data_IF_060453743692
#
_entry.id   IF_060453743692
#
_cell.length_a   1.000
_cell.length_b   1.000
_cell.length_c   1.000
_cell.angle_alpha   90.00
_cell.angle_beta   90.00
_cell.angle_gamma   90.00
#
_symmetry.space_group_name_H-M   'P 1'
#
loop_
_entity.id
_entity.type
_entity.pdbx_description
1 polymer ?
#
# COMPACT_ATOMS: atom_id res chain seq x y z
N UNK A 1 27.00 -13.85 -4.96
CA UNK A 1 27.64 -13.03 -4.24
C UNK A 1 27.24 -11.70 -4.72
N UNK A 2 27.39 -11.71 -5.93
CA UNK A 2 27.42 -10.49 -6.78
C UNK A 2 25.88 -9.87 -7.08
N UNK A 3 25.02 -10.95 -7.05
CA UNK A 3 23.52 -10.73 -7.32
C UNK A 3 22.92 -10.37 -6.29
N UNK A 4 23.24 -10.32 -5.66
CA UNK A 4 22.88 -9.73 -3.72
C UNK A 4 23.19 -8.54 -3.88
N UNK A 5 24.27 -7.92 -3.75
CA UNK A 5 24.75 -6.65 -3.66
C UNK A 5 24.17 -5.29 -4.82
N UNK A 6 23.60 -6.16 -6.08
CA UNK A 6 23.37 -5.78 -7.55
C UNK A 6 21.62 -4.85 -6.46
N UNK A 7 20.80 -5.86 -5.98
CA UNK A 7 19.12 -5.90 -5.29
C UNK A 7 19.59 -4.79 -4.14
N UNK A 8 20.30 -4.36 -3.39
CA UNK A 8 20.94 -3.83 -2.26
C UNK A 8 21.06 -2.34 -2.94
N UNK A 9 21.66 -2.52 -4.19
CA UNK A 9 21.91 -0.75 -4.36
C UNK A 9 21.09 -0.11 -4.84
N UNK A 10 19.99 -0.82 -6.21
CA UNK A 10 18.98 -0.37 -6.35
C UNK A 10 17.98 -0.04 -5.65
N UNK A 11 17.81 -0.34 -4.34
CA UNK A 11 17.04 -0.23 -3.64
C UNK A 11 17.36 1.27 -3.08
N UNK A 12 18.58 1.01 -2.15
CA UNK A 12 19.54 2.26 -1.99
C UNK A 12 19.34 3.59 -2.74
N UNK A 13 18.88 3.80 -4.10
CA UNK A 13 19.35 4.61 -5.31
C UNK A 13 17.87 5.71 -5.47
N UNK A 14 17.19 4.77 -4.98
CA UNK A 14 15.64 5.71 -5.01
C UNK A 14 15.47 6.89 -4.02
N UNK A 15 16.48 6.91 -2.80
CA UNK A 15 15.94 8.03 -1.92
C UNK A 15 16.59 9.82 -1.97
N UNK A 16 17.67 9.66 -3.19
CA UNK A 16 18.51 10.86 -3.65
C UNK A 16 17.41 12.14 -4.26
N UNK A 17 17.04 13.20 -3.34
CA UNK A 17 16.43 13.88 -3.59
C UNK A 17 14.73 14.19 -3.40
N UNK A 18 14.74 14.81 -1.85
CA UNK A 18 13.85 16.12 -1.22
C UNK A 18 14.14 16.89 -1.57
N UNK A 19 13.02 17.16 -3.02
CA UNK A 19 12.61 18.60 -3.50
C UNK A 19 11.45 18.55 -2.57
N UNK A 20 11.31 19.89 -1.38
CA UNK A 20 10.12 19.23 -0.27
C UNK A 20 8.71 19.55 -1.31
N UNK A 21 8.09 18.51 -1.16
CA UNK A 21 6.86 18.38 -1.98
C UNK A 21 6.03 18.73 -0.59
N UNK A 22 4.63 19.27 -0.68
CA UNK A 22 3.47 19.21 -0.30
C UNK A 22 3.32 18.18 -0.02
N UNK A 23 2.83 17.64 0.85
CA UNK A 23 1.96 15.80 1.10
C UNK A 23 0.28 16.68 0.93
N UNK A 24 0.01 15.57 -0.44
CA UNK A 24 -1.53 15.44 -0.82
C UNK A 24 -1.87 14.43 0.69
N UNK A 25 -1.38 13.87 1.56
CA UNK A 25 -2.30 13.02 2.75
C UNK A 25 -2.67 13.98 3.94
N UNK A 26 -1.07 14.90 3.81
CA UNK A 26 -1.31 15.99 5.15
C UNK A 26 -1.18 17.51 4.98
N UNK A 27 -1.93 18.25 5.21
CA UNK A 27 -2.58 19.54 4.49
C UNK A 27 -2.76 20.55 5.91
N UNK A 28 -1.97 21.37 6.27
CA UNK A 28 -1.57 22.44 7.46
C UNK A 28 -2.71 23.33 7.39
N UNK A 29 -3.32 23.64 8.41
CA UNK A 29 -3.76 24.91 8.48
C UNK A 29 -4.90 25.15 7.64
N UNK A 30 -5.62 26.71 7.52
CA UNK A 30 -5.97 27.21 6.83
C UNK A 30 -6.14 26.19 4.93
N UNK A 31 -5.01 26.20 4.32
CA UNK A 31 -4.82 25.27 3.31
C UNK A 31 -5.52 24.26 3.24
N UNK A 32 -5.61 23.79 3.94
CA UNK A 32 -6.49 22.03 3.66
C UNK A 32 -8.23 22.56 3.04
N UNK A 33 -8.68 23.75 3.60
CA UNK A 33 -10.13 24.64 3.03
C UNK A 33 -9.69 25.05 1.82
N UNK A 34 -8.52 25.55 1.52
CA UNK A 34 -8.39 25.84 -0.13
C UNK A 34 -8.38 24.77 -1.14
N UNK A 35 -7.39 23.94 -0.66
CA UNK A 35 -7.16 22.37 -0.93
C UNK A 35 -8.30 21.22 -1.41
N UNK A 36 -8.94 21.47 -0.80
CA UNK A 36 -10.13 20.69 -0.40
C UNK A 36 -9.39 19.05 0.27
N UNK A 37 -8.63 19.07 0.76
CA UNK A 37 -8.15 18.13 2.00
C UNK A 37 -8.98 17.45 2.57
N UNK A 38 -9.41 16.19 1.67
CA UNK A 38 -10.48 15.34 2.44
C UNK A 38 -10.45 14.28 2.96
N UNK A 39 -8.86 14.13 3.32
CA UNK A 39 -8.10 13.04 4.38
C UNK A 39 -7.56 13.79 5.47
N UNK A 40 -8.14 13.57 6.25
CA UNK A 40 -6.88 14.00 8.21
C UNK A 40 -6.24 12.63 8.23
N UNK A 41 -5.29 11.76 8.48
CA UNK A 41 -4.53 10.52 8.69
C UNK A 41 -4.93 10.92 10.28
N UNK A 42 -4.93 9.26 10.82
CA UNK A 42 -4.98 9.21 12.02
C UNK A 42 -3.26 8.99 12.35
N UNK A 43 -3.11 10.24 12.97
CA UNK A 43 -1.43 10.02 13.47
C UNK A 43 -1.22 9.94 14.98
N UNK A 44 -0.95 8.27 15.52
CA UNK A 44 -0.75 7.86 16.49
C UNK A 44 0.74 8.17 17.18
N UNK A 45 0.87 9.66 17.42
CA UNK A 45 2.28 10.13 18.06
C UNK A 45 2.87 9.61 19.55
N UNK A 46 2.14 9.65 20.23
CA UNK A 46 2.52 9.35 21.37
C UNK A 46 2.65 7.25 21.49
N UNK A 47 1.75 7.31 20.80
CA UNK A 47 1.95 5.29 20.49
C UNK A 47 3.10 5.19 19.58
N UNK A 48 3.56 5.72 18.67
CA UNK A 48 4.67 5.62 18.13
C UNK A 48 6.00 5.81 19.32
N UNK A 49 5.85 7.20 19.75
CA UNK A 49 7.06 7.27 20.70
C UNK A 49 7.71 6.29 21.61
N UNK A 50 6.21 5.62 22.48
CA UNK A 50 6.62 5.11 23.54
C UNK A 50 7.17 3.40 23.23
N UNK A 51 7.11 3.04 21.78
CA UNK A 51 7.81 1.80 21.19
C UNK A 51 8.85 2.48 20.54
N UNK A 52 9.60 3.77 20.64
CA UNK A 52 10.65 3.87 19.97
C UNK A 52 11.88 2.62 19.58
N UNK A 53 12.11 2.00 20.37
CA UNK A 53 13.55 0.78 20.06
C UNK A 53 12.88 0.25 18.94
N UNK A 54 11.15 -0.57 18.84
CA UNK A 54 10.95 -1.17 17.68
C UNK A 54 10.78 -0.26 16.74
N UNK A 55 10.66 0.72 16.64
CA UNK A 55 11.01 1.44 15.44
C UNK A 55 12.28 2.17 14.86
N UNK A 56 13.10 2.04 15.83
CA UNK A 56 14.35 2.36 15.58
C UNK A 56 15.28 0.97 14.42
N UNK A 57 14.82 -0.13 15.54
CA UNK A 57 14.90 -1.54 14.58
C UNK A 57 14.54 -1.56 13.29
N UNK A 58 13.26 -1.36 12.87
CA UNK A 58 12.93 -1.10 11.64
C UNK A 58 13.66 0.18 10.48
N UNK A 59 13.84 1.09 11.21
CA UNK A 59 14.97 2.32 10.59
C UNK A 59 16.13 1.94 10.40
N UNK A 60 16.95 1.04 11.25
CA UNK A 60 18.20 0.23 11.10
C UNK A 60 18.46 -0.87 9.83
N UNK A 61 17.28 -1.96 10.17
CA UNK A 61 17.10 -3.14 9.48
C UNK A 61 16.45 -2.68 7.74
N UNK A 62 15.82 -2.05 7.74
CA UNK A 62 16.02 -1.04 6.15
C UNK A 62 16.72 -0.54 5.87
N UNK A 63 18.04 0.21 6.55
CA UNK A 63 18.85 1.05 6.12
C UNK A 63 18.59 2.04 5.54
N UNK A 64 17.57 3.18 6.27
CA UNK A 64 16.51 3.88 5.83
C UNK A 64 17.74 5.08 6.77
N UNK A 65 17.93 6.36 6.02
CA UNK A 65 18.67 7.52 6.48
C UNK A 65 17.42 8.16 7.45
N UNK A 66 16.62 7.97 8.70
CA UNK A 66 15.91 8.93 9.14
C UNK A 66 16.61 8.64 11.03
N UNK A 67 16.56 9.91 11.16
CA UNK A 67 16.81 10.25 12.59
C UNK A 67 15.76 10.30 13.68
N UNK A 68 15.26 9.04 14.39
CA UNK A 68 14.44 8.72 14.95
C UNK A 68 13.82 9.98 16.26
N UNK A 69 15.08 10.44 16.84
CA UNK A 69 15.90 11.45 17.45
C UNK A 69 15.65 12.69 17.04
N UNK A 70 15.74 13.15 16.09
CA UNK A 70 15.23 14.21 15.47
C UNK A 70 14.23 14.68 15.35
N UNK A 71 12.96 13.49 15.33
CA UNK A 71 11.84 13.66 14.57
C UNK A 71 11.05 13.89 16.07
N UNK A 72 11.55 13.27 16.99
CA UNK A 72 10.99 13.07 18.38
C UNK A 72 11.32 14.43 19.13
N UNK A 73 12.60 15.30 18.79
CA UNK A 73 12.93 17.06 19.20
C UNK A 73 11.67 17.99 18.92
N UNK A 74 11.70 17.33 17.40
CA UNK A 74 10.62 18.46 16.27
C UNK A 74 9.03 17.89 16.66
N UNK A 75 9.02 16.31 17.60
CA UNK A 75 7.10 16.19 18.06
C UNK A 75 7.29 17.43 19.40
N UNK A 76 8.22 17.16 20.56
CA UNK A 76 8.12 18.30 21.73
C UNK A 76 7.86 19.54 21.43
N UNK A 77 8.68 19.69 20.32
CA UNK A 77 8.37 21.37 19.92
C UNK A 77 7.35 22.00 19.06
N UNK A 78 6.23 21.02 18.52
CA UNK A 78 5.06 20.98 18.55
C UNK A 78 4.35 20.54 19.31
N UNK A 79 4.58 19.66 19.97
CA UNK A 79 3.57 19.72 21.39
C UNK A 79 3.15 20.45 22.28
N UNK A 80 4.55 21.53 22.77
CA UNK A 80 4.82 22.21 23.72
C UNK A 80 3.93 23.90 22.41
N UNK A 81 3.79 24.29 21.48
CA UNK A 81 3.25 25.06 20.78
C UNK A 81 1.46 24.57 20.89
N UNK A 82 1.55 23.45 20.88
CA UNK A 82 0.03 22.86 20.42
C UNK A 82 -0.63 23.10 21.74
N UNK A 83 -0.22 22.61 22.92
CA UNK A 83 -0.58 22.61 24.55
C UNK A 83 -1.05 23.91 25.16
N UNK A 84 0.29 24.94 24.51
CA UNK A 84 0.13 26.63 24.15
C UNK A 84 -1.59 27.13 23.69
N UNK A 85 -1.29 26.51 22.48
CA UNK A 85 -2.75 26.78 21.67
C UNK A 85 -4.37 26.27 22.17
N UNK A 86 -3.87 24.82 22.87
CA UNK A 86 -5.26 24.32 23.39
C UNK A 86 -5.75 25.26 24.70
N UNK A 87 -4.65 25.88 25.46
CA UNK A 87 -4.91 26.19 26.55
C UNK A 87 -5.92 27.82 26.34
N UNK A 88 -4.88 28.03 25.26
CA UNK A 88 -5.45 29.90 25.00
C UNK A 88 -7.21 29.32 24.16
N UNK A 89 -7.42 28.39 23.37
CA UNK A 89 -8.97 27.89 23.36
C UNK A 89 -9.71 27.69 23.97
N UNK A 90 -9.27 26.97 25.03
CA UNK A 90 -10.36 26.47 26.59
C UNK A 90 -10.23 28.01 27.20
N UNK A 91 -9.29 29.32 27.69
CA UNK A 91 -9.48 30.31 28.04
C UNK A 91 -10.55 31.28 27.11
N UNK A 92 -10.75 31.24 25.64
CA UNK A 92 -11.48 32.07 24.91
C UNK A 92 -13.01 31.52 24.72
N UNK A 93 -12.93 29.91 25.18
CA UNK A 93 -14.52 29.23 25.59
C UNK A 93 -14.96 29.34 26.87
N UNK A 94 -14.10 29.60 27.72
CA UNK A 94 -14.46 29.93 28.94
C UNK A 94 -15.02 31.68 29.00
N UNK A 95 -14.70 32.57 28.26
CA UNK A 95 -14.78 33.67 28.34
C UNK A 95 -16.56 34.08 27.33
N UNK A 96 -15.94 33.06 26.37
CA UNK A 96 -17.49 32.94 25.74
C UNK A 96 -18.75 32.70 26.40
N UNK A 97 -18.34 31.50 27.52
CA UNK A 97 -19.63 30.99 28.18
C UNK A 97 -19.54 32.38 28.91
N UNK A 98 -19.15 32.66 29.85
CA UNK A 98 -19.11 33.74 30.89
C UNK A 98 -20.24 34.93 30.50
N UNK A 99 -19.90 35.21 29.02
CA UNK A 99 -20.37 36.44 28.14
C UNK A 99 -21.99 36.11 28.03
N UNK A 100 -21.96 34.97 27.77
CA UNK A 100 -23.49 34.75 27.65
C UNK A 100 -24.17 34.35 28.33
N UNK A 101 -23.73 33.64 29.60
CA UNK A 101 -24.08 33.63 31.16
C UNK A 101 -24.82 34.69 31.49
N UNK A 102 -23.74 36.05 31.36
CA UNK A 102 -23.97 37.66 32.15
C UNK A 102 -24.81 38.63 31.18
N UNK A 103 -24.79 37.95 29.94
CA UNK A 103 -26.03 38.50 28.45
C UNK A 103 -27.34 38.19 29.07
N UNK A 104 -27.43 36.83 29.42
CA UNK A 104 -28.87 36.56 30.00
C UNK A 104 -29.06 37.01 31.31
N UNK A 105 -28.28 36.93 32.45
CA UNK A 105 -28.66 37.02 33.84
C UNK A 105 -29.26 38.65 34.06
N UNK A 106 -28.68 39.89 32.64
CA UNK A 106 -29.08 41.22 33.02
C UNK A 106 -27.78 41.90 33.81
N UNK A 107 -26.26 41.58 33.16
CA UNK A 107 -25.03 41.76 34.30
C UNK A 107 -24.61 43.18 34.19
N UNK A 108 -23.67 43.90 34.48
CA UNK A 108 -23.04 45.15 34.52
C UNK A 108 -22.75 45.09 32.94
N UNK A 109 -23.16 46.80 32.28
CA UNK A 109 -22.91 46.60 31.03
C UNK A 109 -21.00 46.46 30.70
N UNK A 110 -20.04 46.79 32.20
CA UNK A 110 -19.01 47.14 32.32
C UNK A 110 -18.15 45.97 32.11
N UNK A 111 -18.96 44.54 33.25
CA UNK A 111 -18.08 43.25 32.93
C UNK A 111 -18.14 42.40 31.50
N UNK A 112 -19.65 43.10 30.79
CA UNK A 112 -19.91 42.64 29.50
C UNK A 112 -18.58 43.23 28.61
N UNK A 113 -18.28 44.83 28.53
CA UNK A 113 -17.85 45.31 28.02
C UNK A 113 -15.82 44.77 27.70
N UNK A 114 -15.86 44.75 29.51
CA UNK A 114 -14.76 43.71 29.57
C UNK A 114 -14.42 42.33 29.31
N UNK A 115 -15.48 41.25 29.36
CA UNK A 115 -15.28 39.89 28.31
C UNK A 115 -15.05 40.07 27.26
N UNK A 116 -15.57 41.75 26.39
CA UNK A 116 -15.72 41.24 25.14
C UNK A 116 -14.01 41.61 24.46
N UNK A 117 -13.54 42.42 25.07
CA UNK A 117 -12.36 43.31 25.16
C UNK A 117 -11.10 41.94 25.18
N UNK A 118 -11.75 41.28 26.21
CA UNK A 118 -10.30 39.83 26.77
C UNK A 118 -11.13 38.58 25.57
N UNK A 119 -11.94 38.88 25.20
CA UNK A 119 -12.28 37.48 24.22
C UNK A 119 -11.67 38.40 22.68
N UNK A 120 -11.99 39.59 22.37
CA UNK A 120 -10.80 40.15 21.23
C UNK A 120 -9.37 39.88 21.24
N UNK A 121 -9.01 39.94 22.10
CA UNK A 121 -7.19 39.75 22.64
C UNK A 121 -7.00 38.48 22.21
N UNK A 122 -7.82 37.46 23.21
CA UNK A 122 -7.82 35.97 22.95
C UNK A 122 -7.44 35.55 21.15
N UNK A 123 -8.64 36.01 20.41
CA UNK A 123 -8.76 35.81 19.24
C UNK A 123 -7.38 36.43 18.23
N UNK A 124 -6.94 37.87 18.54
CA UNK A 124 -5.41 37.94 18.51
C UNK A 124 -4.38 36.98 18.86
N UNK A 125 -4.42 36.38 19.64
CA UNK A 125 -3.55 35.46 20.32
C UNK A 125 -3.57 34.00 19.56
N UNK A 126 -4.71 33.86 19.35
CA UNK A 126 -5.00 32.73 18.91
C UNK A 126 -4.80 32.82 17.22
N UNK A 127 -4.64 33.98 16.78
CA UNK A 127 -4.30 33.75 15.23
C UNK A 127 -2.52 33.87 15.42
N UNK A 128 -2.23 34.39 16.10
CA UNK A 128 -0.47 34.45 16.42
C UNK A 128 0.04 33.30 16.73
N UNK A 129 -0.89 32.77 17.68
CA UNK A 129 -0.21 31.04 18.09
C UNK A 129 -0.22 30.12 16.94
N UNK A 130 -1.64 30.26 15.84
CA UNK A 130 -1.81 29.55 15.09
C UNK A 130 -0.63 29.67 13.86
N UNK A 131 -0.29 30.80 13.37
CA UNK A 131 0.43 31.38 12.14
C UNK A 131 2.10 30.57 12.95
N UNK A 132 2.39 31.06 14.31
CA UNK A 132 3.28 29.84 14.87
C UNK A 132 3.62 28.95 14.68
N UNK A 133 2.32 28.04 14.71
CA UNK A 133 2.48 26.87 15.10
C UNK A 133 2.51 25.79 13.65
N UNK A 134 2.00 26.81 12.69
CA UNK A 134 1.77 25.65 11.28
C UNK A 134 3.70 25.84 10.14
N UNK A 135 4.38 26.24 10.46
CA UNK A 135 5.63 25.76 10.33
C UNK A 135 5.92 24.61 11.14
N UNK A 136 6.00 24.68 12.24
CA UNK A 136 6.49 23.79 12.83
C UNK A 136 5.89 22.85 12.75
N UNK A 137 4.43 22.61 12.70
CA UNK A 137 3.64 21.15 12.69
C UNK A 137 4.10 20.87 10.74
N UNK A 138 4.02 21.89 9.88
CA UNK A 138 4.46 21.29 8.66
C UNK A 138 5.66 20.46 8.70
N UNK A 139 7.30 20.51 9.37
CA UNK A 139 8.20 20.53 9.68
C UNK A 139 8.34 19.09 10.25
N UNK A 140 7.34 18.83 11.34
CA UNK A 140 7.07 17.75 12.07
C UNK A 140 6.28 16.20 11.60
N UNK A 141 5.31 17.14 10.99
CA UNK A 141 4.21 15.91 9.92
C UNK A 141 4.86 15.29 9.24
N UNK A 142 5.58 15.95 8.34
CA UNK A 142 6.65 15.73 6.91
C UNK A 142 7.37 14.50 7.35
N UNK A 143 7.95 14.52 8.36
CA UNK A 143 9.10 13.69 9.00
C UNK A 143 8.76 12.82 9.47
N UNK A 144 7.68 12.78 10.39
CA UNK A 144 6.61 11.95 10.65
C UNK A 144 5.91 11.08 10.07
N UNK A 145 5.51 11.38 8.82
CA UNK A 145 4.57 10.80 7.38
C UNK A 145 5.91 9.40 6.90
N UNK A 146 7.36 10.14 6.90
CA UNK A 146 7.80 9.39 6.37
C UNK A 146 8.64 8.02 7.57
N UNK A 147 8.18 8.27 8.42
CA UNK A 147 8.72 6.98 9.14
C UNK A 147 8.10 5.70 8.63
N UNK A 148 8.78 4.39 8.62
CA UNK A 148 8.58 3.82 8.31
C UNK A 148 7.18 2.60 9.50
N UNK A 149 6.78 1.33 9.10
CA UNK A 149 5.92 0.75 9.78
C UNK A 149 6.81 -0.41 10.72
N UNK A 150 6.24 -0.24 11.32
CA UNK A 150 7.30 -1.72 12.26
C UNK A 150 7.50 -3.09 11.82
N UNK A 151 8.56 -3.69 11.99
CA UNK A 151 8.70 -5.08 11.47
C UNK A 151 7.89 -6.31 12.16
N UNK A 152 7.40 -6.90 11.36
CA UNK A 152 6.71 -8.17 11.83
C UNK A 152 7.88 -8.98 12.64
N UNK A 153 7.33 -9.84 13.67
CA UNK A 153 8.21 -10.57 14.48
C UNK A 153 9.10 -11.20 13.05
N UNK A 154 8.16 -12.19 12.15
CA UNK A 154 8.80 -13.25 11.41
C UNK A 154 9.97 -12.27 10.23
N UNK A 155 9.62 -11.12 10.20
CA UNK A 155 10.47 -10.66 8.81
C UNK A 155 11.95 -10.73 9.18
N UNK A 156 12.79 -11.26 8.43
CA UNK A 156 14.34 -11.12 8.29
C UNK A 156 14.93 -10.19 8.11
N UNK A 157 15.49 -9.16 9.36
CA UNK A 157 16.59 -8.46 9.55
C UNK A 157 17.86 -7.96 9.21
N UNK A 158 18.03 -9.48 9.06
CA UNK A 158 19.81 -9.36 8.31
C UNK A 158 19.38 -9.52 6.33
N UNK A 159 20.45 -9.53 5.46
CA UNK A 159 20.46 -9.66 4.38
C UNK A 159 19.84 -10.62 3.92
N UNK A 160 19.43 -11.97 4.12
CA UNK A 160 19.27 -13.00 3.92
C UNK A 160 17.90 -13.39 3.77
N UNK A 161 17.81 -13.41 2.58
CA UNK A 161 15.75 -14.05 2.94
C UNK A 161 15.57 -15.78 3.63
N UNK A 162 14.31 -15.66 4.26
CA UNK A 162 14.14 -16.75 5.00
C UNK A 162 12.97 -17.52 3.75
N UNK A 163 13.55 -18.90 3.73
CA UNK A 163 12.84 -20.04 2.70
C UNK A 163 11.33 -20.77 3.74
N UNK A 164 10.39 -20.33 2.97
CA UNK A 164 9.16 -20.62 3.13
C UNK A 164 8.72 -22.65 2.65
N UNK A 165 8.53 -22.17 1.42
CA UNK A 165 8.29 -23.09 0.55
C UNK A 165 9.23 -23.15 -0.55
N UNK A 166 9.18 -24.77 -1.21
CA UNK A 166 9.83 -24.84 -2.34
C UNK A 166 9.53 -26.08 -3.56
N UNK A 167 8.80 -26.13 -4.12
CA UNK A 167 8.71 -27.05 -5.06
C UNK A 167 9.21 -27.17 -6.33
N UNK A 168 10.21 -28.21 -6.37
CA UNK A 168 11.17 -28.91 -6.69
C UNK A 168 12.29 -27.94 -7.06
N UNK A 169 13.53 -28.54 -7.41
CA UNK A 169 14.55 -27.86 -7.75
C UNK A 169 15.37 -27.65 -8.89
N UNK A 170 15.31 -26.30 -9.76
CA UNK A 170 15.75 -25.96 -11.24
C UNK A 170 17.03 -27.23 -11.77
N UNK A 171 16.05 -28.07 -12.41
CA UNK A 171 17.34 -29.19 -13.56
C UNK A 171 18.50 -27.95 -13.91
N UNK A 172 19.59 -29.35 -14.27
CA UNK A 172 20.87 -28.69 -15.36
C UNK A 172 20.41 -28.32 -16.70
N UNK A 173 20.23 -27.13 -16.90
CA UNK A 173 19.71 -26.73 -18.42
C UNK A 173 21.45 -26.67 -18.79
N UNK A 174 21.78 -27.08 -20.07
CA UNK A 174 22.83 -27.01 -20.79
C UNK A 174 22.59 -26.37 -22.33
N UNK A 175 21.21 -26.22 -22.42
CA UNK A 175 20.91 -25.75 -23.46
C UNK A 175 19.65 -24.81 -23.64
N UNK A 176 19.47 -23.46 -22.68
CA UNK A 176 17.87 -22.82 -22.55
C UNK A 176 17.41 -22.07 -23.38
N UNK A 177 16.46 -22.22 -24.05
CA UNK A 177 16.10 -21.52 -24.49
C UNK A 177 15.33 -20.01 -24.14
N UNK A 178 15.51 -18.92 -24.84
CA UNK A 178 15.24 -17.29 -24.47
C UNK A 178 13.72 -17.70 -25.29
N UNK A 179 12.91 -16.79 -23.89
CA UNK A 179 11.52 -15.94 -24.30
C UNK A 179 11.26 -15.20 -25.86
N UNK A 180 13.08 -14.87 -25.76
CA UNK A 180 13.11 -13.45 -26.86
C UNK A 180 13.23 -14.27 -28.14
N UNK A 181 13.68 -15.56 -28.52
CA UNK A 181 13.72 -16.06 -29.25
C UNK A 181 12.56 -16.70 -30.04
N UNK A 182 11.09 -16.41 -29.03
CA UNK A 182 9.84 -17.21 -29.53
C UNK A 182 9.03 -15.78 -30.47
N UNK A 183 9.78 -15.35 -31.30
CA UNK A 183 9.13 -14.59 -31.91
C UNK A 183 7.41 -14.58 -32.65
N UNK A 184 7.79 -15.52 -32.64
CA UNK A 184 5.93 -16.49 -33.13
C UNK A 184 4.72 -15.87 -31.67
N UNK A 185 5.57 -15.58 -30.80
CA UNK A 185 4.33 -15.32 -29.31
C UNK A 185 4.61 -14.01 -28.87
N UNK A 186 5.85 -13.34 -29.29
CA UNK A 186 6.12 -12.35 -28.03
C UNK A 186 7.06 -11.27 -29.39
N UNK A 187 6.29 -10.12 -29.30
CA UNK A 187 6.77 -8.54 -30.21
C UNK A 187 7.02 -8.04 -29.53
N UNK A 188 8.70 -7.39 -29.14
CA UNK A 188 8.91 -6.29 -28.09
C UNK A 188 8.97 -5.23 -29.04
N UNK A 189 8.69 -3.90 -28.71
CA UNK A 189 8.94 -2.17 -29.32
C UNK A 189 9.75 -1.98 -28.74
N UNK A 190 9.69 -2.07 -26.89
CA UNK A 190 10.77 -1.05 -25.97
C UNK A 190 10.09 -2.02 -25.10
N UNK A 191 10.35 -1.78 -23.73
CA UNK A 191 10.68 -2.19 -22.13
C UNK A 191 9.36 -1.83 -22.13
N UNK A 192 8.38 -0.94 -22.58
CA UNK A 192 6.80 -0.76 -21.81
C UNK A 192 6.26 -0.83 -23.16
N UNK A 193 6.24 -1.42 -24.25
CA UNK A 193 5.34 -1.88 -25.41
C UNK A 193 5.96 -2.93 -25.90
N UNK A 194 5.15 -4.02 -25.41
CA UNK A 194 5.19 -5.70 -26.36
C UNK A 194 3.71 -5.99 -27.20
N UNK A 195 3.51 -6.85 -27.43
CA UNK A 195 2.86 -7.39 -27.93
C UNK A 195 2.83 -9.28 -27.82
N UNK A 196 1.50 -9.58 -27.20
CA UNK A 196 1.42 -11.69 -27.13
C UNK A 196 0.65 -11.17 -28.06
N UNK A 197 1.12 -12.90 -28.65
CA UNK A 197 0.61 -13.12 -29.70
C UNK A 197 -0.14 -14.63 -29.60
N UNK A 198 -1.02 -15.60 -30.22
CA UNK A 198 -1.82 -16.76 -29.90
C UNK A 198 -1.48 -17.14 -28.99
N UNK A 199 -1.21 -18.25 -28.60
CA UNK A 199 -0.88 -19.10 -27.15
C UNK A 199 -0.52 -17.98 -26.11
N UNK A 200 0.18 -17.38 -26.46
CA UNK A 200 0.73 -16.51 -25.40
C UNK A 200 0.13 -15.30 -24.50
N UNK A 201 -0.89 -14.69 -25.88
CA UNK A 201 -1.99 -13.70 -24.95
C UNK A 201 -3.01 -14.29 -24.29
N UNK A 202 -3.64 -15.93 -25.05
CA UNK A 202 -4.15 -16.65 -24.58
C UNK A 202 -4.47 -17.24 -23.19
N UNK A 203 -2.80 -17.44 -22.83
CA UNK A 203 -2.19 -17.80 -21.73
C UNK A 203 -2.73 -16.69 -20.95
N UNK A 204 -2.10 -15.77 -21.05
CA UNK A 204 -2.13 -14.46 -20.30
C UNK A 204 -3.47 -14.26 -19.33
N UNK A 205 -4.47 -14.32 -20.57
CA UNK A 205 -5.87 -13.92 -19.91
C UNK A 205 -6.24 -15.27 -19.26
N UNK A 206 -5.86 -15.81 -19.89
CA UNK A 206 -6.84 -17.42 -18.54
C UNK A 206 -6.19 -17.87 -17.62
N UNK A 207 -4.64 -17.79 -17.38
CA UNK A 207 -3.90 -17.42 -16.28
C UNK A 207 -4.45 -16.95 -15.16
N UNK A 208 -4.71 -15.52 -15.50
CA UNK A 208 -5.47 -14.21 -14.92
C UNK A 208 -6.99 -14.87 -14.26
N UNK A 209 -7.35 -15.23 -15.61
CA UNK A 209 -8.70 -15.34 -15.17
C UNK A 209 -9.01 -16.09 -14.15
N UNK A 210 -8.35 -17.73 -14.54
CA UNK A 210 -8.30 -19.06 -13.83
C UNK A 210 -7.96 -18.55 -12.23
N UNK A 211 -6.38 -18.18 -12.09
CA UNK A 211 -6.29 -17.86 -10.70
C UNK A 211 -7.11 -17.02 -10.03
N UNK A 212 -7.71 -15.87 -10.46
CA UNK A 212 -9.25 -14.63 -9.89
C UNK A 212 -10.14 -16.08 -9.61
N UNK A 213 -11.01 -16.74 -10.61
CA UNK A 213 -11.93 -17.70 -9.80
C UNK A 213 -11.42 -18.51 -8.75
N UNK A 214 -10.22 -19.34 -9.12
CA UNK A 214 -9.94 -20.55 -7.65
C UNK A 214 -9.93 -19.05 -6.26
N UNK A 215 -9.38 -17.60 -6.29
CA UNK A 215 -9.32 -17.40 -4.96
C UNK A 215 -10.95 -17.10 -4.68
N UNK A 216 -11.89 -17.04 -5.54
CA UNK A 216 -13.38 -16.82 -5.33
C UNK A 216 -13.98 -18.29 -4.75
N UNK A 217 -13.22 -19.11 -5.65
CA UNK A 217 -14.47 -20.44 -5.32
C UNK A 217 -13.84 -21.72 -4.38
N UNK A 218 -12.51 -21.22 -4.25
CA UNK A 218 -11.94 -21.73 -2.65
C UNK A 218 -11.30 -21.02 -1.47
N UNK A 219 -10.66 -19.68 -2.03
CA UNK A 219 -10.65 -18.46 -1.31
C UNK A 219 -11.34 -18.05 -0.21
N UNK A 220 -12.73 -18.09 -0.86
CA UNK A 220 -13.62 -17.22 -0.07
C UNK A 220 -13.42 -15.72 -0.39
N UNK A 221 -13.05 -15.24 -1.78
CA UNK A 221 -12.83 -14.11 -1.97
C UNK A 221 -14.00 -13.29 -2.87
N UNK A 222 -14.22 -12.12 -2.70
CA UNK A 222 -14.93 -11.61 -3.51
C UNK A 222 -14.41 -10.96 -4.73
N UNK A 223 -14.62 -11.35 -5.95
CA UNK A 223 -14.08 -10.59 -7.42
C UNK A 223 -14.77 -9.38 -7.53
N UNK A 224 -13.80 -7.99 -7.89
CA UNK A 224 -14.12 -6.37 -7.94
C UNK A 224 -13.46 -6.34 -9.11
N UNK A 225 -13.78 -5.17 -9.52
CA UNK A 225 -12.76 -4.30 -10.78
C UNK A 225 -12.80 -3.08 -10.60
N UNK A 226 -11.39 -2.58 -10.27
CA UNK A 226 -11.20 -1.59 -9.58
C UNK A 226 -10.81 -0.07 -10.41
N UNK A 227 -10.46 1.00 -10.33
CA UNK A 227 -9.99 1.83 -11.33
C UNK A 227 -8.58 1.79 -11.67
N UNK A 228 -8.72 1.89 -12.79
CA UNK A 228 -7.01 2.08 -12.98
C UNK A 228 -6.37 3.41 -12.93
N UNK A 229 -6.84 4.60 -12.20
CA UNK A 229 -6.28 5.73 -11.59
C UNK A 229 -6.66 5.73 -10.48
N UNK A 230 -5.33 6.27 -9.37
CA UNK A 230 -5.61 6.15 -8.01
C UNK A 230 -4.61 8.20 -8.12
N UNK A 231 -5.32 8.32 -6.79
CA UNK A 231 -5.03 9.57 -6.70
C UNK A 231 -3.39 9.84 -5.50
N UNK A 232 -2.30 11.06 -5.50
CA UNK A 232 -1.28 10.52 -5.03
C UNK A 232 -1.68 10.23 -3.58
N UNK A 233 -2.55 11.10 -3.21
CA UNK A 233 -2.96 10.82 -1.66
C UNK A 233 -3.18 9.42 -1.21
N UNK A 234 -3.69 8.16 -2.01
CA UNK A 234 -3.56 7.37 -1.77
C UNK A 234 -2.45 6.38 -1.85
N UNK A 235 -1.68 7.07 -2.60
CA UNK A 235 -0.13 6.23 -3.04
C UNK A 235 0.84 7.06 -1.76
N UNK A 236 0.24 7.95 -1.43
CA UNK A 236 1.50 8.60 -0.30
C UNK A 236 0.93 8.26 1.27
N UNK A 237 -0.50 7.42 1.71
CA UNK A 237 -0.60 6.99 2.36
C UNK A 237 -0.39 5.56 2.74
N UNK A 238 -0.24 4.71 1.47
CA UNK A 238 0.33 3.49 1.64
C UNK A 238 2.31 3.38 1.64
N UNK A 239 2.93 4.90 1.59
CA UNK A 239 3.84 5.12 1.76
C UNK A 239 4.75 4.89 0.33
N UNK A 240 4.22 4.34 -1.09
CA UNK A 240 4.32 4.43 -1.89
C UNK A 240 5.29 5.48 -2.81
N UNK A 241 6.61 5.21 -3.06
CA UNK A 241 7.20 6.20 -4.37
C UNK A 241 6.56 6.34 -5.45
N UNK A 242 5.98 7.90 -5.54
CA UNK A 242 5.12 8.47 -6.93
C UNK A 242 5.98 8.03 -8.38
N UNK A 243 7.48 7.88 -8.08
CA UNK A 243 8.20 7.59 -9.03
C UNK A 243 7.97 6.41 -10.03
N UNK A 244 7.18 5.52 -9.36
CA UNK A 244 7.09 4.05 -9.40
C UNK A 244 5.73 3.79 -10.60
N UNK A 245 5.42 5.07 -10.64
CA UNK A 245 4.21 4.97 -11.46
C UNK A 245 3.75 6.13 -12.12
N UNK A 246 3.15 6.13 -13.54
CA UNK A 246 3.29 6.99 -14.36
C UNK A 246 1.63 8.22 -13.97
N UNK A 247 2.20 9.25 -14.19
CA UNK A 247 1.50 10.21 -13.61
C UNK A 247 0.82 10.90 -14.88
N UNK A 248 -0.83 10.93 -14.14
CA UNK A 248 -1.44 11.46 -15.29
C UNK A 248 -1.54 13.01 -15.29
N UNK A 249 -1.04 13.38 -16.51
CA UNK A 249 -1.45 15.34 -16.61
C UNK A 249 -3.11 15.11 -17.24
N UNK A 250 -3.56 16.14 -16.13
CA UNK A 250 -4.72 16.95 -16.48
C UNK A 250 -4.71 17.90 -16.97
N UNK A 251 -4.87 18.63 -17.99
CA UNK A 251 -4.25 19.78 -18.11
C UNK A 251 -5.29 21.08 -17.56
N UNK A 252 -6.71 20.82 -16.87
CA UNK A 252 -7.03 21.81 -16.35
C UNK A 252 -7.12 21.61 -14.48
N UNK A 253 -6.34 20.67 -13.68
CA UNK A 253 -5.90 20.82 -12.20
C UNK A 253 -4.64 21.45 -12.45
N UNK A 254 -5.01 22.27 -11.95
CA UNK A 254 -3.61 23.43 -11.26
C UNK A 254 -3.19 22.98 -10.00
N UNK A 255 -3.73 22.03 -9.35
CA UNK A 255 -3.35 21.63 -7.72
C UNK A 255 -2.95 20.44 -7.73
N UNK A 256 -1.36 20.56 -8.12
CA UNK A 256 -0.57 19.32 -7.63
C UNK A 256 -1.70 18.19 -6.26
N UNK A 257 -1.65 18.66 -5.96
CA UNK A 257 -2.71 17.75 -4.42
C UNK A 257 -3.71 16.81 -5.23
N UNK A 258 -4.44 16.67 -6.32
CA UNK A 258 -5.21 15.70 -6.70
C UNK A 258 -4.72 15.19 -8.25
N UNK A 259 -3.63 15.15 -8.28
CA UNK A 259 -2.85 14.56 -9.25
C UNK A 259 -3.22 13.21 -9.32
N UNK A 260 -3.51 12.41 -10.64
CA UNK A 260 -3.62 11.07 -10.62
C UNK A 260 -2.49 10.31 -11.22
N UNK A 261 -2.59 8.84 -10.79
CA UNK A 261 -1.55 8.02 -11.19
C UNK A 261 -1.96 6.86 -12.03
N UNK A 262 -1.48 5.99 -12.82
CA UNK A 262 -1.87 5.02 -13.29
C UNK A 262 -1.04 3.90 -12.96
N UNK A 263 -2.13 3.34 -11.82
CA UNK A 263 -1.82 1.86 -11.44
C UNK A 263 -2.05 0.63 -12.02
N UNK A 264 -3.43 0.64 -12.78
CA UNK A 264 -3.93 -0.22 -12.91
C UNK A 264 -4.62 -0.74 -11.88
N UNK A 265 -5.84 -1.56 -12.07
CA UNK A 265 -7.18 -2.27 -10.87
C UNK A 265 -6.78 -3.23 -10.61
N UNK A 266 -5.74 -3.40 -10.87
CA UNK A 266 -4.89 -4.72 -10.48
C UNK A 266 -3.43 -4.56 -9.22
N UNK A 267 -3.88 -3.08 -8.62
CA UNK A 267 -2.54 -2.49 -7.56
C UNK A 267 -3.33 -2.50 -6.52
N UNK A 268 -2.79 -2.05 -5.53
CA UNK A 268 -3.07 -2.47 -3.98
C UNK A 268 -4.04 -1.00 -3.84
N UNK A 269 -3.44 -0.12 -3.92
CA UNK A 269 -3.65 1.03 -3.97
C UNK A 269 -5.17 1.35 -4.05
N UNK A 270 -5.47 0.78 -5.57
CA UNK A 270 -6.69 0.80 -5.96
C UNK A 270 -7.98 0.47 -5.41
N UNK A 271 -7.57 0.03 -4.24
CA UNK A 271 -8.34 -0.35 -3.50
C UNK A 271 -8.50 0.50 -2.14
N UNK A 272 -7.77 0.98 -1.32
CA UNK A 272 -7.49 2.08 -0.86
C UNK A 272 -8.78 3.51 -0.76
N UNK A 273 -8.76 3.61 -2.26
CA UNK A 273 -10.46 4.80 -2.62
C UNK A 273 -11.00 4.32 -1.85
N UNK A 274 -12.06 3.08 -2.61
CA UNK A 274 -13.17 3.05 -1.84
C UNK A 274 -12.94 2.81 0.08
N UNK A 275 -11.71 2.12 0.54
CA UNK A 275 -11.93 1.87 1.64
C UNK A 275 -11.49 3.34 3.07
N UNK A 276 -11.28 4.32 2.00
CA UNK A 276 -11.09 5.64 2.45
C UNK A 276 -12.26 6.21 3.58
N UNK A 277 -12.20 7.10 4.44
CA UNK A 277 -13.20 6.71 6.03
C UNK A 277 -14.01 5.97 6.32
N UNK A 278 -13.46 4.66 5.59
CA UNK A 278 -15.05 3.49 5.55
C UNK A 278 -14.93 2.92 6.67
N UNK A 279 -16.10 2.89 8.02
CA UNK A 279 -16.15 2.45 8.78
C UNK A 279 -17.11 0.71 8.67
N UNK A 280 -16.47 -0.44 8.77
CA UNK A 280 -17.17 -1.15 8.86
C UNK A 280 -17.86 -2.16 9.93
N UNK A 281 -18.98 -3.22 10.56
CA UNK A 281 -19.01 -3.83 11.26
C UNK A 281 -18.37 -4.61 11.12
N UNK A 282 -17.75 -5.02 12.39
CA UNK A 282 -17.12 -6.33 13.06
C UNK A 282 -18.19 -7.85 12.35
N UNK A 283 -18.78 -7.97 11.86
CA UNK A 283 -19.38 -9.25 11.45
C UNK A 283 -19.37 -9.71 9.85
N UNK A 284 -19.19 -8.37 9.15
CA UNK A 284 -18.45 -8.26 7.41
C UNK A 284 -16.37 -8.86 8.10
N UNK A 285 -16.07 -8.94 9.06
CA UNK A 285 -14.71 -9.08 8.49
C UNK A 285 -14.29 -10.69 9.14
N UNK A 286 -13.70 -11.22 8.28
CA UNK A 286 -12.92 -10.32 7.23
C UNK A 286 -13.36 -10.15 6.20
N UNK A 287 -12.83 -8.98 5.20
CA UNK A 287 -13.04 -8.58 3.70
C UNK A 287 -12.34 -9.33 3.12
N UNK A 288 -12.30 -10.01 2.52
CA UNK A 288 -11.95 -10.97 0.96
C UNK A 288 -12.02 -9.88 -0.54
N UNK A 289 -11.15 -9.72 -0.54
CA UNK A 289 -11.39 -9.27 -1.99
C UNK A 289 -10.20 -9.39 -3.27
N UNK A 290 -10.50 -9.47 -4.49
CA UNK A 290 -9.38 -10.17 -5.61
C UNK A 290 -9.93 -9.35 -6.64
N UNK A 291 -9.05 -8.91 -7.38
CA UNK A 291 -8.86 -7.88 -8.58
C UNK A 291 -7.90 -8.66 -9.86
N UNK A 292 -8.38 -9.58 -10.73
CA UNK A 292 -7.68 -9.57 -12.29
C UNK A 292 -8.23 -8.39 -12.65
N UNK A 293 -6.78 -7.62 -13.73
CA UNK A 293 -6.42 -6.54 -14.31
C UNK A 293 -5.05 -6.29 -14.63
N UNK A 294 -4.75 -4.67 -15.25
CA UNK A 294 -3.66 -4.44 -15.54
C UNK A 294 -3.03 -3.97 -14.20
N UNK A 295 -1.73 -3.76 -14.12
CA UNK A 295 -0.98 -3.28 -13.13
C UNK A 295 0.03 -2.72 -13.71
N UNK A 296 0.34 -1.37 -13.43
CA UNK A 296 1.46 -0.85 -13.71
C UNK A 296 2.65 -0.42 -12.63
N UNK A 297 3.78 -0.68 -13.14
CA UNK A 297 4.78 -0.45 -12.28
C UNK A 297 6.25 -0.30 -12.99
N UNK A 298 7.06 0.84 -12.61
CA UNK A 298 8.35 1.39 -13.85
C UNK A 298 9.58 0.90 -12.63
N UNK A 299 8.98 0.76 -11.30
CA UNK A 299 10.23 -0.23 -11.07
C UNK A 299 10.87 -1.11 -11.06
N UNK A 300 9.61 -1.94 -10.98
CA UNK A 300 9.88 -3.38 -11.66
C UNK A 300 10.85 -3.93 -12.56
N UNK A 301 10.93 -2.83 -13.21
CA UNK A 301 11.81 -2.84 -14.73
C UNK A 301 13.19 -2.98 -14.44
N UNK A 302 13.20 -2.04 -13.42
CA UNK A 302 14.79 -1.65 -13.23
C UNK A 302 15.51 -3.13 -12.53
N UNK A 303 15.02 -3.82 -11.83
CA UNK A 303 15.51 -4.86 -11.18
C UNK A 303 16.45 -6.43 -12.39
N UNK A 304 15.64 -6.32 -13.19
CA UNK A 304 16.17 -7.60 -14.31
C UNK A 304 17.11 -7.16 -15.76
N UNK A 305 17.47 -6.20 -15.57
CA UNK A 305 18.44 -5.53 -16.65
C UNK A 305 17.51 -4.52 -17.87
N UNK A 306 18.66 -3.81 -18.54
CA UNK A 306 18.32 -2.78 -19.46
C UNK A 306 17.49 -3.80 -20.96
N UNK A 307 17.58 -4.39 -21.34
CA UNK A 307 17.06 -5.43 -22.44
C UNK A 307 15.58 -5.20 -22.27
N UNK A 308 15.12 -5.23 -23.19
CA UNK A 308 13.60 -5.59 -23.56
C UNK A 308 13.23 -6.86 -23.37
N UNK A 309 12.83 -7.31 -22.02
CA UNK A 309 12.09 -8.61 -22.24
C UNK A 309 10.67 -8.49 -21.14
N UNK A 310 10.05 -10.04 -21.21
CA UNK A 310 8.92 -10.25 -20.28
C UNK A 310 8.98 -9.98 -18.49
N UNK A 311 10.09 -9.87 -18.28
CA UNK A 311 10.97 -9.82 -17.05
C UNK A 311 10.79 -8.21 -16.24
N UNK A 312 11.06 -7.73 -17.61
CA UNK A 312 11.30 -6.10 -17.39
C UNK A 312 10.15 -5.05 -17.69
N UNK A 313 9.16 -6.10 -17.87
CA UNK A 313 8.05 -5.51 -18.52
C UNK A 313 7.63 -4.67 -17.49
N UNK A 314 6.94 -3.17 -17.64
CA UNK A 314 6.42 -2.37 -16.70
C UNK A 314 4.70 -2.43 -16.53
N UNK A 315 4.02 -2.91 -17.48
CA UNK A 315 2.81 -3.50 -17.30
C UNK A 315 2.52 -4.95 -17.59
N UNK A 316 1.48 -5.76 -16.82
CA UNK A 316 1.93 -6.96 -16.87
C UNK A 316 -0.04 -6.84 -16.85
N UNK A 317 -0.50 -8.32 -16.89
CA UNK A 317 -1.91 -8.64 -16.23
C UNK A 317 -1.72 -8.85 -14.81
N UNK A 318 -2.12 -8.65 -14.06
CA UNK A 318 -2.17 -9.15 -12.46
C UNK A 318 -3.63 -10.04 -12.03
N UNK A 319 -3.16 -10.74 -10.90
CA UNK A 319 -3.79 -11.13 -10.09
C UNK A 319 -3.58 -10.31 -8.40
N UNK A 320 -4.86 -9.37 -8.55
CA UNK A 320 -4.44 -9.05 -6.46
C UNK A 320 -5.34 -9.12 -5.70
N UNK A 321 -5.12 -9.72 -4.57
CA UNK A 321 -5.64 -9.82 -3.36
C UNK A 321 -5.79 -8.65 -2.27
N UNK A 322 -6.60 -8.77 -1.56
CA UNK A 322 -6.79 -7.39 -0.91
C UNK A 322 -7.32 -8.11 0.25
N UNK A 323 -7.05 -8.16 1.92
CA UNK A 323 -7.97 -8.42 2.84
C UNK A 323 -7.53 -7.24 4.06
N UNK A 324 -8.66 -7.32 4.98
CA UNK A 324 -9.02 -6.45 6.28
C UNK A 324 -9.17 -7.35 7.00
N UNK A 325 -8.93 -7.41 7.87
CA UNK A 325 -8.97 -8.12 9.17
C UNK A 325 -9.32 -7.29 10.62
N UNK A 326 -9.30 -7.67 11.57
CA UNK A 326 -9.76 -6.93 12.77
C UNK A 326 -8.66 -6.77 13.79
N UNK A 327 -7.58 -8.39 13.99
CA UNK A 327 -6.45 -8.08 14.64
C UNK A 327 -5.44 -8.67 13.70
N UNK A 328 -4.26 -8.19 14.36
CA UNK A 328 -2.99 -9.02 13.85
C UNK A 328 -2.74 -10.55 13.16
N UNK A 329 -3.14 -11.14 14.38
CA UNK A 329 -3.29 -12.98 14.20
C UNK A 329 -4.42 -13.21 13.47
N UNK A 330 -5.43 -12.47 13.06
CA UNK A 330 -6.20 -12.82 11.81
C UNK A 330 -5.53 -12.50 10.74
N UNK A 331 -4.92 -11.15 10.66
CA UNK A 331 -4.40 -11.01 9.56
C UNK A 331 -3.16 -11.95 8.78
N UNK A 332 -2.07 -12.77 9.62
CA UNK A 332 -1.43 -13.56 9.71
C UNK A 332 -2.27 -14.97 9.28
N UNK A 333 -2.59 -15.51 9.71
CA UNK A 333 -3.51 -16.18 9.05
C UNK A 333 -4.27 -16.28 7.70
N UNK A 334 -4.69 -15.17 7.55
CA UNK A 334 -5.06 -14.44 6.17
C UNK A 334 -3.79 -14.15 4.71
N UNK A 335 -2.37 -13.86 5.94
CA UNK A 335 -1.47 -14.03 4.89
C UNK A 335 -1.28 -15.51 5.00
N UNK A 336 -1.28 -16.55 5.12
CA UNK A 336 -1.56 -17.89 5.16
C UNK A 336 -1.69 -18.14 4.02
N UNK A 337 -3.32 -17.98 4.14
CA UNK A 337 -4.47 -18.54 3.41
C UNK A 337 -3.87 -17.91 2.10
N UNK A 338 -4.01 -16.87 1.57
CA UNK A 338 -3.62 -16.45 0.39
C UNK A 338 -2.00 -17.24 -0.01
N UNK A 339 -1.30 -17.41 0.26
CA UNK A 339 -0.23 -18.41 -0.19
C UNK A 339 -0.24 -19.63 -0.07
N UNK A 340 -1.50 -20.31 0.61
CA UNK A 340 -1.70 -21.58 0.05
C UNK A 340 -2.71 -21.86 -0.62
N UNK A 341 -3.14 -20.80 -1.41
CA UNK A 341 -3.95 -20.93 -2.36
C UNK A 341 -3.16 -20.94 -4.22
N UNK A 342 -1.85 -20.07 -3.75
CA UNK A 342 -0.74 -19.70 -4.75
C UNK A 342 -0.37 -20.88 -4.73
N UNK A 343 0.10 -21.34 -3.24
CA UNK A 343 0.78 -22.68 -3.64
C UNK A 343 0.33 -23.96 -4.92
N UNK A 344 -0.86 -23.84 -4.70
CA UNK A 344 -1.82 -24.59 -5.55
C UNK A 344 -1.96 -24.17 -6.94
N UNK A 345 -1.98 -23.32 -6.42
CA UNK A 345 -1.71 -22.48 -8.36
C UNK A 345 -0.26 -22.83 -9.19
N UNK A 346 0.32 -22.49 -8.41
CA UNK A 346 2.08 -22.99 -8.79
C UNK A 346 2.69 -24.03 -9.27
N UNK A 347 2.09 -24.83 -8.08
CA UNK A 347 2.47 -26.75 -8.13
C UNK A 347 1.35 -27.35 -9.45
N UNK A 348 0.12 -26.87 -9.99
CA UNK A 348 0.00 -27.12 -11.17
C UNK A 348 0.16 -26.43 -12.47
N UNK A 349 1.21 -26.08 -12.24
CA UNK A 349 1.95 -25.31 -13.52
C UNK A 349 3.30 -26.37 -13.65
N UNK A 350 3.95 -26.81 -12.66
CA UNK A 350 5.12 -28.31 -12.72
C UNK A 350 6.23 -27.44 -12.66
N UNK A 351 6.68 -26.14 -12.52
CA UNK A 351 7.65 -25.29 -12.68
C UNK A 351 8.28 -24.97 -11.44
N UNK A 352 9.75 -25.14 -11.18
CA UNK A 352 10.36 -25.20 -10.23
C UNK A 352 9.78 -23.65 -9.87
N UNK A 353 9.53 -23.40 -8.43
CA UNK A 353 9.21 -22.02 -7.86
C UNK A 353 9.58 -22.33 -5.70
N UNK A 354 9.70 -20.70 -5.64
CA UNK A 354 9.97 -21.31 -3.91
C UNK A 354 8.70 -19.81 -3.52
N UNK A 355 8.96 -20.14 -2.38
CA UNK A 355 8.13 -18.74 -1.52
C UNK A 355 9.15 -18.30 -0.21
N UNK A 356 9.61 -16.97 -0.20
CA UNK A 356 10.31 -16.53 0.56
C UNK A 356 9.68 -15.36 1.38
N UNK A 357 10.18 -15.50 2.50
CA UNK A 357 10.19 -14.03 3.49
C UNK A 357 11.23 -12.82 2.71
N UNK A 358 11.00 -11.82 2.48
CA UNK A 358 11.95 -11.06 1.80
C UNK A 358 12.58 -10.42 3.02
N UNK A 359 13.82 -9.79 3.37
CA UNK A 359 14.51 -8.81 4.18
C UNK A 359 14.05 -7.63 4.42
N UNK A 360 14.11 -7.39 5.55
CA UNK A 360 13.75 -5.98 5.44
C UNK A 360 14.29 -4.42 5.00
N UNK A 361 15.33 -4.82 4.17
CA UNK A 361 15.88 -3.72 3.48
C UNK A 361 15.40 -3.74 1.89
N UNK A 362 14.50 -4.74 1.49
CA UNK A 362 13.02 -5.10 0.79
C UNK A 362 12.05 -4.66 1.05
N UNK A 363 11.79 -4.17 1.84
CA UNK A 363 10.63 -4.19 1.97
C UNK A 363 10.20 -2.19 2.34
N UNK A 364 8.48 -2.14 1.51
CA UNK A 364 8.57 -0.47 1.06
C UNK A 364 8.44 -0.12 2.91
N UNK A 365 7.91 0.87 3.09
CA UNK A 365 7.76 1.32 4.16
C UNK A 365 6.46 0.96 5.16
N UNK A 366 5.96 1.21 4.25
CA UNK A 366 4.11 0.29 4.62
C UNK A 366 4.23 -1.16 5.07
N UNK A 367 5.16 -1.80 4.71
CA UNK A 367 5.13 -3.36 4.94
C UNK A 367 5.80 -3.40 5.99
N UNK A 368 5.30 -4.57 7.01
CA UNK A 368 5.73 -4.77 8.51
C UNK A 368 6.38 -6.39 7.95
N UNK A 369 5.82 -7.37 6.64
CA UNK A 369 6.27 -8.12 6.53
C UNK A 369 6.47 -8.50 4.73
N UNK A 370 6.88 -9.36 4.18
CA UNK A 370 6.47 -9.48 2.41
C UNK A 370 6.58 -10.76 2.36
N UNK A 371 5.78 -12.06 1.94
CA UNK A 371 5.81 -13.07 1.35
C UNK A 371 6.32 -12.62 -0.16
N UNK A 372 7.35 -13.10 -1.09
CA UNK A 372 7.99 -13.20 -2.52
C UNK A 372 7.41 -14.85 -3.05
N UNK A 373 6.55 -14.59 -3.78
CA UNK A 373 6.93 -15.91 -4.71
C UNK A 373 7.75 -15.70 -6.01
N UNK A 374 8.39 -16.83 -6.30
CA UNK A 374 9.17 -16.72 -6.88
C UNK A 374 9.32 -18.11 -7.93
N UNK A 375 9.64 -18.16 -9.19
CA UNK A 375 9.74 -18.63 -10.23
C UNK A 375 11.23 -18.92 -10.71
N UNK A 376 11.62 -19.74 -11.02
CA UNK A 376 13.39 -20.03 -11.71
C UNK A 376 13.21 -19.57 -13.14
N UNK A 377 14.08 -18.59 -13.35
CA UNK A 377 14.39 -18.15 -14.85
C UNK A 377 15.47 -18.94 -14.86
N UNK A 378 15.51 -19.72 -16.03
CA UNK A 378 16.60 -20.59 -16.41
C UNK A 378 17.90 -19.49 -17.66
N UNK A 379 17.29 -18.70 -17.99
CA UNK A 379 17.95 -17.61 -19.00
C UNK A 379 19.14 -16.67 -18.10
N UNK A 380 18.30 -16.59 -16.77
CA UNK A 380 18.59 -15.46 -16.14
C UNK A 380 19.79 -15.94 -14.74
N UNK A 381 19.60 -17.66 -14.61
CA UNK A 381 19.82 -17.86 -13.93
C UNK A 381 20.18 -17.85 -12.02
N UNK A 382 18.57 -17.40 -12.39
CA UNK A 382 17.77 -16.49 -10.80
C UNK A 382 16.63 -16.96 -11.13
N UNK A 383 15.66 -17.17 -9.19
CA UNK A 383 14.43 -16.93 -9.15
C UNK A 383 14.38 -15.43 -9.33
N UNK A 384 13.13 -15.74 -10.10
CA UNK A 384 12.08 -14.23 -10.30
C UNK A 384 10.71 -14.34 -9.59
N UNK A 385 10.55 -12.51 -9.52
CA UNK A 385 9.51 -12.59 -8.52
C UNK A 385 8.46 -12.68 -9.38
N UNK A 386 7.24 -13.41 -9.12
CA UNK A 386 5.93 -13.52 -10.14
C UNK A 386 5.03 -13.34 -9.03
N UNK A 387 4.92 -12.63 -7.60
CA UNK A 387 3.69 -12.61 -7.17
C UNK A 387 4.67 -11.73 -5.71
N UNK A 388 3.63 -11.46 -4.69
CA UNK A 388 4.49 -11.10 -4.00
C UNK A 388 3.26 -10.46 -2.84
N UNK A 389 3.33 -11.05 -1.20
CA UNK A 389 2.18 -10.64 -0.40
C UNK A 389 2.69 -10.14 0.93
N UNK A 390 1.76 -8.95 0.80
CA UNK A 390 2.81 -8.06 1.91
C UNK A 390 1.25 -7.88 3.41
N UNK A 391 2.54 -8.28 3.94
CA UNK A 391 1.42 -7.72 5.78
C UNK A 391 1.55 -6.30 6.52
N UNK A 392 0.49 -5.35 6.04
CA UNK A 392 1.07 -3.87 6.53
C UNK A 392 0.53 -3.54 7.97
N UNK A 393 -0.30 -4.69 8.76
CA UNK A 393 -0.65 -3.82 10.08
C UNK A 393 -1.76 -2.85 9.73
N UNK A 394 -1.89 -2.11 10.53
CA UNK A 394 -2.60 -1.22 10.69
C UNK A 394 -1.99 0.45 9.94
N UNK A 395 -0.78 0.16 9.66
CA UNK A 395 -0.31 1.33 9.04
C UNK A 395 -1.04 2.42 8.08
N UNK A 396 -1.63 1.52 7.03
CA UNK A 396 -2.61 1.93 5.74
C UNK A 396 -3.70 2.65 6.45
N UNK A 397 -3.91 1.68 6.83
CA UNK A 397 -5.82 2.08 7.62
C UNK A 397 -5.68 2.78 8.27
N UNK A 398 -5.00 3.75 9.38
CA UNK A 398 -4.71 4.78 10.22
C UNK A 398 -4.26 5.59 9.29
N UNK A 399 -3.52 6.16 8.00
CA UNK A 399 -3.99 6.86 7.27
C UNK A 399 -4.85 7.41 5.79
N UNK A 400 -5.93 6.11 6.07
CA UNK A 400 -6.93 6.35 5.38
C UNK A 400 -8.42 5.90 6.02
N UNK A 401 -8.12 6.18 7.41
CA UNK A 401 -9.49 6.10 8.35
C UNK A 401 -9.71 5.01 8.10
N UNK A 402 -9.67 3.79 7.75
CA UNK A 402 -10.20 2.67 7.91
C UNK A 402 -10.35 1.98 8.52
N UNK A 403 -11.46 1.60 9.58
CA UNK A 403 -11.91 1.04 11.04
C UNK A 403 -13.02 0.08 10.87
N UNK A 404 -13.21 -0.22 12.09
CA UNK A 404 -14.58 -1.23 12.57
C UNK A 404 -14.85 -0.79 13.92
N UNK A 405 -16.29 -0.30 14.13
CA UNK A 405 -16.56 0.09 15.52
C UNK A 405 -16.87 -1.07 16.58
N UNK A 406 -16.05 -1.21 17.53
CA UNK A 406 -16.38 -1.92 17.98
C UNK A 406 -17.22 -1.00 19.85
N UNK A 407 -18.08 -1.50 19.81
CA UNK A 407 -18.95 -0.67 21.02
C UNK A 407 -19.14 1.34 20.94
N UNK A 408 -17.67 1.71 21.69
CA UNK A 408 -17.80 2.88 21.45
C UNK A 408 -16.36 3.53 21.17
N UNK A 409 -15.29 2.17 20.46
CA UNK A 409 -14.37 2.94 20.26
C UNK A 409 -14.10 2.51 18.66
N UNK A 410 -13.28 3.25 18.04
CA UNK A 410 -12.69 2.34 16.56
C UNK A 410 -11.54 2.11 16.71
N UNK A 411 -11.41 0.40 15.73
CA UNK A 411 -10.63 -0.20 15.89
C UNK A 411 -10.00 0.14 14.44
N UNK A 412 -8.78 0.69 13.54
CA UNK A 412 -7.94 0.40 12.69
C UNK A 412 -7.63 -1.23 12.13
N UNK A 413 -8.02 -1.24 11.18
CA UNK A 413 -8.31 -2.78 10.34
C UNK A 413 -6.74 -2.94 9.86
N UNK A 414 -6.60 -4.16 10.32
CA UNK A 414 -5.25 -4.92 9.62
C UNK A 414 -5.02 -5.54 8.24
N UNK A 415 -4.27 -4.74 7.70
CA UNK A 415 -4.66 -5.18 5.79
C UNK A 415 -3.43 -6.08 5.41
N UNK A 416 -3.77 -7.04 4.54
CA UNK A 416 -2.90 -7.77 4.13
C UNK A 416 -3.24 -7.99 2.55
N UNK A 417 -1.98 -7.48 1.42
CA UNK A 417 -2.71 -8.27 0.42
C UNK A 417 -1.33 -8.02 -1.11
N UNK A 418 -1.44 -8.30 -1.67
CA UNK A 418 -0.53 -7.92 -2.91
C UNK A 418 -0.67 -8.52 -4.36
N UNK A 419 0.03 -8.51 -5.50
CA UNK A 419 -0.15 -8.77 -6.64
C UNK A 419 0.42 -11.03 -6.53
N UNK A 420 -1.09 -11.79 -6.33
CA UNK A 420 -0.67 -13.19 -6.53
C UNK A 420 0.30 -13.54 -7.48
N UNK A 421 0.22 -13.06 -8.37
CA UNK A 421 0.24 -13.53 -10.20
C UNK A 421 0.66 -11.89 -11.17
N UNK A 422 1.72 -12.06 -11.72
CA UNK A 422 2.17 -11.19 -12.35
C UNK A 422 2.46 -12.23 -13.85
N UNK A 423 1.71 -11.56 -15.04
CA UNK A 423 1.50 -13.08 -15.88
C UNK A 423 2.93 -12.77 -16.85
N UNK A 424 3.34 -11.85 -17.33
CA UNK A 424 4.03 -12.13 -18.38
C UNK A 424 5.41 -12.55 -17.87
N UNK A 425 5.96 -11.96 -15.98
CA UNK A 425 7.16 -13.08 -15.62
C UNK A 425 6.87 -14.33 -15.85
N UNK A 426 6.21 -14.92 -15.58
CA UNK A 426 5.36 -16.10 -15.46
C UNK A 426 5.57 -17.06 -16.87
N UNK A 427 4.95 -16.37 -18.19
CA UNK A 427 5.04 -16.45 -19.52
C UNK A 427 6.66 -16.74 -20.09
N UNK A 428 7.37 -15.96 -19.63
CA UNK A 428 8.67 -16.01 -19.52
C UNK A 428 9.30 -17.31 -19.13
N UNK A 429 9.10 -17.27 -17.97
CA UNK A 429 9.45 -18.72 -16.98
C UNK A 429 9.50 -20.11 -17.92
N UNK A 430 7.80 -19.93 -18.08
CA UNK A 430 7.38 -21.30 -18.48
C UNK A 430 7.80 -21.65 -20.05
N UNK A 431 8.17 -20.43 -20.88
CA UNK A 431 8.62 -20.31 -22.26
C UNK A 431 9.98 -21.13 -21.82
N UNK A 432 11.00 -20.45 -21.04
CA UNK A 432 12.54 -21.26 -20.91
C UNK A 432 12.46 -22.43 -20.50
N UNK A 433 11.78 -23.05 -19.62
CA UNK A 433 11.11 -24.10 -19.19
C UNK A 433 10.58 -25.05 -19.83
N UNK A 434 10.45 -24.64 -21.67
CA UNK A 434 9.92 -25.50 -22.62
C UNK A 434 8.30 -26.09 -22.46
N UNK A 435 8.02 -25.54 -21.50
CA UNK A 435 6.32 -25.81 -20.93
C UNK A 435 5.73 -25.06 -22.04
N UNK A 436 4.63 -25.81 -23.05
CA UNK A 436 3.74 -25.70 -23.80
C UNK A 436 2.44 -25.18 -23.20
N UNK A 437 2.54 -23.54 -23.03
CA UNK A 437 1.65 -22.58 -22.59
C UNK A 437 -0.15 -23.33 -22.96
N UNK A 438 -0.56 -23.92 -23.97
CA UNK A 438 -1.89 -25.26 -24.18
C UNK A 438 -2.05 -25.88 -23.32
N UNK A 439 -0.85 -26.31 -22.82
CA UNK A 439 -0.95 -27.62 -21.95
C UNK A 439 -1.09 -27.16 -20.62
N UNK A 440 -0.72 -26.15 -20.26
CA UNK A 440 -0.79 -25.88 -19.04
C UNK A 440 -1.94 -26.29 -17.82
N UNK A 441 -1.85 -26.68 -16.59
CA UNK A 441 -3.07 -27.11 -16.21
C UNK A 441 -3.23 -25.98 -15.36
N UNK A 442 -4.29 -25.50 -15.65
CA UNK A 442 -4.61 -23.92 -14.73
C UNK A 442 -6.09 -24.68 -13.47
N UNK A 443 -5.43 -24.17 -12.46
CA UNK A 443 -6.41 -24.54 -11.35
C UNK A 443 -7.45 -23.65 -11.26
N UNK A 444 -9.17 -23.97 -11.08
CA UNK A 444 -10.08 -23.24 -11.23
C UNK A 444 -10.59 -23.48 -12.73
N UNK A 445 -9.86 -23.66 -13.61
CA UNK A 445 -10.46 -24.28 -15.40
C UNK A 445 -11.40 -24.80 -15.57
N UNK A 446 -11.69 -26.34 -14.72
CA UNK A 446 -12.92 -27.08 -14.97
C UNK A 446 -13.65 -27.62 -13.79
N UNK A 447 -14.63 -27.52 -13.98
CA UNK A 447 -16.03 -27.94 -14.02
C UNK A 447 -16.99 -26.59 -13.25
N UNK A 448 -17.99 -27.25 -14.32
CA UNK A 448 -19.53 -26.47 -14.09
C UNK A 448 -20.17 -26.82 -12.72
N UNK A 449 -19.80 -26.71 -11.53
CA UNK A 449 -20.45 -27.27 -10.57
C UNK A 449 -20.73 -26.79 -8.98
N UNK A 450 -20.72 -25.02 -9.35
CA UNK A 450 -21.11 -24.96 -7.70
C UNK A 450 -21.37 -23.22 -8.10
N UNK A 451 -22.57 -23.39 -8.11
CA UNK A 451 -23.69 -21.77 -8.06
C UNK A 451 -23.08 -21.36 -6.57
N UNK A 452 -22.12 -20.48 -6.58
CA UNK A 452 -22.01 -19.45 -5.85
C UNK A 452 -23.07 -18.04 -6.14
N UNK A 453 -23.73 -18.07 -5.79
CA UNK A 453 -25.03 -17.15 -6.23
C UNK A 453 -24.71 -15.60 -6.20
N UNK A 454 -24.31 -15.17 -7.80
CA UNK A 454 -24.15 -13.52 -7.32
C UNK A 454 -25.33 -12.81 -6.61
N UNK A 455 -25.59 -13.42 -5.94
CA UNK A 455 -26.51 -12.53 -5.34
C UNK A 455 -26.28 -12.44 -3.73
N UNK A 456 -25.83 -13.67 -3.44
CA UNK A 456 -24.62 -13.43 -1.85
C UNK A 456 -23.26 -12.33 -2.17
N UNK A 457 -22.83 -12.27 -3.42
CA UNK A 457 -21.73 -11.11 -3.30
C UNK A 457 -22.38 -9.87 -3.80
N UNK A 458 -23.41 -9.97 -4.36
CA UNK A 458 -24.06 -8.59 -4.11
C UNK A 458 -24.63 -8.04 -3.15
N UNK A 459 -25.02 -8.55 -1.88
CA UNK A 459 -25.42 -8.53 -0.81
C UNK A 459 -24.37 -8.13 0.10
N UNK A 460 -23.43 -8.86 0.54
CA UNK A 460 -21.96 -8.45 0.82
C UNK A 460 -21.25 -7.10 0.45
N UNK A 461 -21.76 -6.64 -0.77
CA UNK A 461 -21.18 -5.38 -1.23
C UNK A 461 -21.64 -4.04 -0.85
N UNK A 462 -23.47 -4.44 -0.85
CA UNK A 462 -24.06 -3.56 -0.52
C UNK A 462 -24.39 -3.09 1.03
N UNK A 463 -24.02 -4.30 2.07
CA UNK A 463 -23.96 -4.19 3.30
C UNK A 463 -22.86 -3.38 3.83
N UNK A 464 -21.68 -2.95 2.59
CA UNK A 464 -20.75 -2.17 2.79
C UNK A 464 -21.16 -0.51 2.73
N UNK A 465 -22.21 -0.33 2.20
CA UNK A 465 -22.51 1.13 1.76
C UNK A 465 -23.74 1.27 2.56
N UNK A 466 -24.36 0.62 2.92
CA UNK A 466 -25.63 1.20 4.14
C UNK A 466 -25.33 1.33 5.64
#
# INVERSE_FOLDING_TARGET
>A
MLGLQIVLRSCRAAQKGSIRKISALYITGDKANENYATLQPYLDFAGTFDEAASLEQSIASRGLDISLESVFRKYQKYQTHHEQLQRVVGEREAVTKNLKELTKKGGSEQQIEELKEQGKTLRNDLKGLKQALYPIEDEFIHDFLHLPNRLHAQCPTGDQEVLLYRHSLPGSTSNVPSHLDRKDLIHFVDNNRYYMMEQAAHFDVNAMQSLGRYFVTKGDFVQTANPDFVRCVLLEANATPLADYHMVREEHLQNKINTAYLTGGAAFESYLGAMTKLCVYPSVLPLRYVCCGRSYNRAEAQHYGPTPSLYTATQTNAVQSFVATQTADEANAQLEHILSLAIDFYKALDVPFRIVYAPAACLTPSESLRAVIEVYAPSLQRYVCVGRISNYGDFVSKRILFSTRREKHYDFLHLVGGPVLYTTRLIAALLEHNIRLENCRLVGASSSGGKHTMEQDLQQFKDLFT
#
